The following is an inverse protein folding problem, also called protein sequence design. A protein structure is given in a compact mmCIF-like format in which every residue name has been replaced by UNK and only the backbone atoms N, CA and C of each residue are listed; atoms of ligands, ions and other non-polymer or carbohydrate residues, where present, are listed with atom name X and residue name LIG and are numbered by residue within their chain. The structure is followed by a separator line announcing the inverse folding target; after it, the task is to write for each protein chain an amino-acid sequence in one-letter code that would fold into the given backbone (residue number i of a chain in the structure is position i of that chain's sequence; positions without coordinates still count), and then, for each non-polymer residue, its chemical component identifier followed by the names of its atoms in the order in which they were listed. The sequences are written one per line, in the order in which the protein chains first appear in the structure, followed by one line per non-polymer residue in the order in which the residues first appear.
data_IF_970330769299
#
_entry.id   IF_970330769299
#
_cell.length_a   1.000
_cell.length_b   1.000
_cell.length_c   1.000
_cell.angle_alpha   90.00
_cell.angle_beta   90.00
_cell.angle_gamma   90.00
#
_symmetry.space_group_name_H-M   'P 1'
#
loop_
_entity.id
_entity.type
_entity.pdbx_description
1 polymer ?
#
# COMPACT_ATOMS: atom_id res chain seq x y z
N UNK A 1 -24.65 -13.68 -80.12
CA UNK A 1 -24.86 -13.56 -79.36
C UNK A 1 -23.80 -14.48 -78.68
N UNK A 2 -23.66 -13.32 -77.91
CA UNK A 2 -21.85 -13.09 -76.97
C UNK A 2 -22.45 -14.11 -75.43
N UNK A 3 -22.49 -15.32 -75.08
CA UNK A 3 -22.59 -15.22 -73.74
C UNK A 3 -21.57 -15.38 -73.08
N UNK A 4 -22.02 -14.28 -71.56
CA UNK A 4 -20.85 -13.55 -70.75
C UNK A 4 -20.89 -14.55 -69.31
N UNK A 5 -19.95 -15.31 -69.25
CA UNK A 5 -19.53 -16.17 -68.10
C UNK A 5 -19.38 -15.58 -67.39
N UNK A 6 -20.28 -15.26 -65.95
CA UNK A 6 -19.95 -14.84 -64.59
C UNK A 6 -19.16 -15.63 -63.83
N UNK A 7 -18.36 -15.47 -63.26
CA UNK A 7 -17.12 -16.51 -62.43
C UNK A 7 -17.52 -15.79 -60.95
N UNK A 8 -18.13 -16.57 -60.36
CA UNK A 8 -18.24 -15.83 -59.12
C UNK A 8 -17.18 -16.38 -57.77
N UNK A 9 -16.30 -15.16 -57.19
CA UNK A 9 -15.37 -16.05 -56.49
C UNK A 9 -15.98 -15.97 -55.09
N UNK A 10 -16.22 -16.80 -54.59
CA UNK A 10 -16.51 -17.64 -53.45
C UNK A 10 -15.44 -17.13 -52.45
N UNK A 11 -15.26 -15.96 -52.01
CA UNK A 11 -14.03 -15.65 -51.25
C UNK A 11 -14.40 -16.17 -49.49
N UNK A 12 -14.20 -16.90 -49.22
CA UNK A 12 -14.27 -17.84 -47.97
C UNK A 12 -13.19 -16.60 -46.76
N UNK A 13 -14.35 -16.29 -46.01
CA UNK A 13 -13.07 -15.30 -44.93
C UNK A 13 -13.37 -16.09 -44.29
N UNK A 14 -11.93 -16.61 -44.06
CA UNK A 14 -11.18 -17.49 -42.28
C UNK A 14 -11.39 -16.49 -41.53
N UNK A 15 -13.15 -16.58 -40.82
CA UNK A 15 -12.74 -16.00 -39.50
C UNK A 15 -11.73 -16.19 -38.47
N UNK A 16 -10.82 -15.70 -38.19
CA UNK A 16 -9.81 -15.23 -37.38
C UNK A 16 -10.72 -15.56 -35.91
N UNK A 17 -11.17 -16.35 -35.24
CA UNK A 17 -11.51 -16.22 -33.87
C UNK A 17 -10.63 -15.99 -33.28
N UNK A 18 -10.63 -14.29 -32.32
CA UNK A 18 -10.01 -14.22 -31.42
C UNK A 18 -9.69 -15.17 -30.23
N UNK A 19 -8.30 -15.98 -29.98
CA UNK A 19 -8.35 -16.61 -28.85
C UNK A 19 -8.64 -16.05 -27.70
N UNK A 20 -9.77 -16.17 -26.64
CA UNK A 20 -9.53 -15.19 -25.81
C UNK A 20 -8.77 -16.03 -24.86
N UNK A 21 -7.40 -15.48 -25.04
CA UNK A 21 -6.25 -15.93 -23.31
C UNK A 21 -7.37 -14.98 -22.55
N UNK A 22 -7.98 -15.91 -21.38
CA UNK A 22 -7.97 -14.56 -19.94
C UNK A 22 -6.80 -13.60 -19.54
N UNK A 23 -7.10 -12.70 -20.38
CA UNK A 23 -6.34 -11.33 -19.86
C UNK A 23 -6.45 -11.07 -18.45
N UNK A 24 -4.82 -11.56 -17.84
CA UNK A 24 -4.46 -11.44 -16.47
C UNK A 24 -5.53 -9.98 -16.10
N UNK A 25 -6.23 -9.54 -15.47
CA UNK A 25 -6.53 -8.56 -14.96
C UNK A 25 -5.30 -7.39 -14.75
N UNK A 26 -5.54 -6.29 -15.52
CA UNK A 26 -4.34 -5.34 -15.43
C UNK A 26 -3.88 -5.13 -14.19
N UNK A 27 -3.10 -5.11 -13.65
CA UNK A 27 -2.88 -5.12 -11.89
C UNK A 27 -3.18 -3.64 -11.92
N UNK A 28 -3.64 -3.25 -10.79
CA UNK A 28 -4.61 -1.98 -11.10
C UNK A 28 -3.52 -1.36 -10.19
N UNK A 29 -2.71 -0.07 -10.36
CA UNK A 29 -1.64 0.73 -9.73
C UNK A 29 -2.86 1.87 -9.17
N UNK A 30 -2.59 2.28 -8.21
CA UNK A 30 -2.71 2.91 -7.19
C UNK A 30 -1.51 4.38 -6.43
N UNK A 31 -1.58 4.90 -7.28
CA UNK A 31 -0.53 6.13 -6.56
C UNK A 31 -1.32 7.21 -5.88
N UNK A 32 -0.22 7.12 -4.73
CA UNK A 32 -0.92 8.09 -3.70
C UNK A 32 0.24 9.12 -2.75
N UNK A 33 -0.07 9.96 -2.82
CA UNK A 33 0.84 11.28 -2.37
C UNK A 33 0.29 11.78 -0.74
N UNK A 34 1.16 11.32 0.31
CA UNK A 34 1.18 11.64 2.07
C UNK A 34 0.93 13.26 2.29
N UNK A 35 1.02 13.64 2.92
CA UNK A 35 1.20 14.90 3.73
C UNK A 35 2.03 15.14 4.86
N UNK A 36 1.47 13.41 5.45
CA UNK A 36 1.95 13.46 7.18
C UNK A 36 2.17 12.37 7.36
N UNK A 37 3.25 12.11 8.12
CA UNK A 37 4.04 10.78 8.47
C UNK A 37 3.83 11.22 10.04
N UNK A 38 2.88 10.45 10.61
CA UNK A 38 3.37 10.20 12.46
C UNK A 38 4.15 8.52 13.06
N UNK A 39 5.54 8.64 13.64
CA UNK A 39 5.86 7.94 13.62
C UNK A 39 5.85 7.53 15.41
N UNK A 40 5.50 5.98 15.62
CA UNK A 40 5.26 6.20 17.33
C UNK A 40 6.12 4.47 17.99
N UNK A 41 6.83 5.11 18.75
CA UNK A 41 7.63 4.38 19.42
C UNK A 41 6.90 3.02 20.75
N UNK A 42 6.94 1.98 20.69
CA UNK A 42 6.76 1.10 21.69
C UNK A 42 7.40 -0.16 22.24
N UNK A 43 8.99 0.86 22.24
CA UNK A 43 9.73 -0.01 22.51
C UNK A 43 9.88 -1.69 22.39
N UNK A 44 10.28 -2.68 23.05
CA UNK A 44 10.07 -3.99 23.23
C UNK A 44 8.82 -4.38 23.28
N UNK A 45 7.70 -4.12 22.84
CA UNK A 45 6.17 -4.48 23.06
C UNK A 45 6.21 -5.86 23.17
N UNK A 46 6.60 -6.92 22.46
CA UNK A 46 6.45 -8.20 22.21
C UNK A 46 7.44 -8.81 22.99
N UNK A 47 7.86 -8.53 24.01
CA UNK A 47 9.72 -9.53 24.17
C UNK A 47 10.16 -10.05 22.91
N UNK A 48 10.41 -9.40 21.94
CA UNK A 48 10.85 -10.20 20.75
C UNK A 48 12.15 -9.61 20.40
N UNK A 49 12.86 -9.00 21.45
CA UNK A 49 14.33 -8.58 21.18
C UNK A 49 14.33 -7.01 20.00
N UNK A 50 12.99 -7.06 19.82
CA UNK A 50 13.39 -5.70 18.74
C UNK A 50 12.23 -4.91 19.43
N UNK A 51 12.67 -3.48 18.79
CA UNK A 51 12.13 -2.16 19.13
C UNK A 51 11.11 -2.22 17.94
N UNK A 52 9.84 -1.90 18.39
CA UNK A 52 8.51 -1.77 16.93
C UNK A 52 8.39 -0.32 17.37
N UNK A 53 7.97 0.35 15.79
CA UNK A 53 7.16 1.40 15.45
C UNK A 53 6.09 1.01 14.76
N UNK A 54 5.27 2.44 15.10
CA UNK A 54 4.29 2.33 14.02
C UNK A 54 4.16 3.71 12.84
N UNK A 55 3.55 3.44 12.21
CA UNK A 55 3.78 4.58 10.96
C UNK A 55 2.74 4.88 10.40
N UNK A 56 1.80 6.00 11.11
CA UNK A 56 0.35 6.70 10.24
C UNK A 56 1.05 7.61 9.69
N UNK A 57 0.32 7.63 8.27
CA UNK A 57 0.30 8.54 7.15
C UNK A 57 -1.16 9.00 6.39
N UNK A 58 -1.32 10.53 6.58
CA UNK A 58 -2.84 11.17 5.91
C UNK A 58 -1.66 11.60 4.53
N UNK A 59 -3.22 11.21 3.48
CA UNK A 59 -3.17 11.91 2.08
C UNK A 59 -3.84 13.50 2.89
N UNK A 60 -3.70 14.23 1.65
CA UNK A 60 -4.22 15.48 1.81
C UNK A 60 -5.76 15.28 1.72
N UNK A 61 -6.53 16.61 2.35
CA UNK A 61 -7.74 16.53 3.17
C UNK A 61 -8.21 15.97 4.37
N UNK A 62 -7.46 14.74 4.87
CA UNK A 62 -7.36 14.43 6.32
C UNK A 62 -6.41 15.37 7.61
N UNK A 63 -7.35 15.19 8.35
CA UNK A 63 -6.02 16.11 9.41
C UNK A 63 -6.64 14.59 10.75
N UNK A 64 -5.85 15.11 11.83
CA UNK A 64 -5.73 14.76 13.40
C UNK A 64 -6.81 15.69 14.12
N UNK A 65 -7.81 15.71 14.86
CA UNK A 65 -8.38 16.71 15.62
C UNK A 65 -7.68 16.81 16.98
N UNK A 66 -7.90 17.55 17.44
CA UNK A 66 -7.31 17.44 19.31
C UNK A 66 -7.44 16.18 20.15
N UNK A 67 -8.41 15.96 20.03
CA UNK A 67 -8.91 13.83 20.53
C UNK A 67 -7.62 13.03 19.47
N UNK A 68 -7.03 13.41 18.54
CA UNK A 68 -6.21 12.08 17.61
C UNK A 68 -7.48 11.50 17.04
N UNK A 69 -8.52 12.05 16.02
CA UNK A 69 -9.38 11.05 15.38
C UNK A 69 -8.49 12.24 13.98
N UNK A 70 -8.78 11.28 13.27
CA UNK A 70 -8.76 11.31 11.75
C UNK A 70 -9.92 11.98 11.19
N UNK A 71 -10.22 13.00 10.65
CA UNK A 71 -11.48 13.83 10.23
C UNK A 71 -10.95 13.99 8.75
N UNK A 72 -12.10 14.64 8.19
CA UNK A 72 -11.66 14.73 6.27
C UNK A 72 -12.19 13.80 5.73
N UNK A 73 -12.04 14.03 4.41
CA UNK A 73 -12.01 13.17 3.21
C UNK A 73 -10.68 12.49 2.70
N UNK A 74 -10.05 11.37 2.40
CA UNK A 74 -8.66 10.58 1.75
C UNK A 74 -8.37 9.12 2.12
N UNK A 75 -7.03 9.18 2.08
CA UNK A 75 -6.55 8.19 2.43
C UNK A 75 -5.74 8.07 4.08
N UNK A 76 -5.99 7.16 4.67
CA UNK A 76 -5.36 6.79 5.67
C UNK A 76 -4.28 5.24 5.40
N UNK A 77 -2.92 4.98 5.12
CA UNK A 77 -2.26 3.72 5.75
C UNK A 77 -1.17 4.17 6.80
N UNK A 78 -1.85 2.95 7.20
CA UNK A 78 -0.83 2.40 8.92
C UNK A 78 -0.42 1.31 9.11
N UNK A 79 0.69 1.49 8.96
CA UNK A 79 1.81 0.36 9.78
C UNK A 79 2.16 0.24 10.70
N UNK A 80 1.45 -0.84 11.59
CA UNK A 80 1.61 -1.73 12.68
C UNK A 80 3.03 -2.16 12.42
N UNK A 81 3.76 -2.30 13.82
CA UNK A 81 4.60 -3.60 14.23
C UNK A 81 5.90 -3.46 13.11
N UNK A 82 6.54 -2.62 12.80
CA UNK A 82 7.70 -2.37 12.22
C UNK A 82 8.79 -2.42 13.49
N UNK A 83 9.84 -3.90 12.68
CA UNK A 83 10.72 -4.28 13.96
C UNK A 83 11.93 -3.71 13.48
N UNK A 84 12.81 -3.55 14.09
CA UNK A 84 14.19 -3.13 14.12
C UNK A 84 15.17 -3.38 15.53
N UNK A 85 16.36 -3.25 14.96
CA UNK A 85 17.05 -3.60 16.24
C UNK A 85 17.16 -2.71 17.69
N UNK A 86 16.89 -4.09 18.70
CA UNK A 86 16.41 -2.95 20.21
C UNK A 86 17.05 -1.58 20.26
N UNK A 87 18.12 -1.40 20.00
CA UNK A 87 19.12 -0.37 20.27
C UNK A 87 19.25 0.36 19.10
N UNK A 88 18.56 0.28 17.98
CA UNK A 88 17.98 1.46 17.08
C UNK A 88 18.28 2.88 18.09
N UNK A 89 18.41 3.92 17.10
CA UNK A 89 17.83 5.32 18.07
C UNK A 89 16.43 5.80 18.16
N UNK A 90 16.58 6.78 18.83
CA UNK A 90 15.03 7.52 18.75
C UNK A 90 14.08 7.44 17.05
N UNK A 91 14.59 6.98 16.22
CA UNK A 91 14.39 7.37 15.04
C UNK A 91 14.40 5.87 14.29
N UNK A 92 13.29 5.79 13.35
CA UNK A 92 13.19 4.60 12.39
C UNK A 92 14.63 4.43 11.59
N UNK A 93 15.60 3.17 11.76
CA UNK A 93 16.19 3.19 10.75
C UNK A 93 15.94 3.43 9.62
N UNK A 94 17.03 4.17 8.38
CA UNK A 94 17.03 4.32 7.11
C UNK A 94 16.89 2.28 6.52
N UNK A 95 16.45 2.01 5.59
CA UNK A 95 16.84 0.56 5.04
C UNK A 95 15.66 0.75 4.22
N UNK A 96 15.64 -0.73 3.64
CA UNK A 96 14.80 -1.36 3.23
C UNK A 96 13.88 -2.36 3.79
N UNK A 97 12.65 -2.26 3.60
CA UNK A 97 11.60 -3.06 5.01
C UNK A 97 10.63 -4.09 4.55
N UNK A 98 11.03 -4.96 4.49
CA UNK A 98 10.03 -6.07 3.84
C UNK A 98 8.99 -6.50 4.39
N UNK A 99 7.52 -6.82 4.00
CA UNK A 99 6.67 -7.11 4.76
C UNK A 99 6.87 -8.85 4.67
N UNK A 100 6.38 -8.93 5.95
CA UNK A 100 6.44 -10.66 6.96
C UNK A 100 5.58 -10.87 7.40
N UNK A 101 5.12 -12.00 7.61
CA UNK A 101 4.02 -12.61 8.71
C UNK A 101 5.20 -12.96 10.53
N UNK A 102 6.06 -12.76 10.44
CA UNK A 102 7.02 -12.90 11.42
C UNK A 102 7.52 -11.70 11.59
N UNK A 103 7.92 -11.47 13.10
CA UNK A 103 8.70 -10.41 13.63
C UNK A 103 10.60 -10.56 13.68
N UNK A 104 11.19 -10.14 12.06
CA UNK A 104 12.12 -9.85 12.27
C UNK A 104 12.80 -8.36 12.09
N UNK A 105 13.65 -8.19 12.34
CA UNK A 105 14.52 -6.62 12.05
C UNK A 105 14.84 -6.35 10.28
N UNK A 106 14.11 -5.60 10.13
CA UNK A 106 13.83 -4.73 8.74
C UNK A 106 12.62 -5.12 8.33
N UNK A 107 11.53 -5.35 9.14
CA UNK A 107 10.16 -5.99 8.37
C UNK A 107 9.03 -4.83 9.03
N UNK A 108 7.89 -5.34 8.29
CA UNK A 108 6.77 -4.56 9.03
C UNK A 108 5.41 -5.69 8.70
N UNK A 109 4.54 -6.37 10.04
CA UNK A 109 3.75 -6.79 9.61
C UNK A 109 2.34 -6.92 8.60
N UNK A 110 2.03 -7.87 7.89
CA UNK A 110 1.14 -7.80 6.83
C UNK A 110 -0.24 -7.60 7.62
N UNK A 111 -0.89 -7.07 6.61
CA UNK A 111 -2.53 -6.32 7.10
C UNK A 111 -3.15 -7.81 7.69
N UNK A 112 -4.29 -7.86 8.94
CA UNK A 112 -4.96 -8.82 8.80
C UNK A 112 -6.17 -8.71 9.85
N UNK A 113 -7.49 -9.27 9.60
CA UNK A 113 -8.39 -9.12 10.13
C UNK A 113 -8.27 -10.56 11.24
N UNK A 114 -9.23 -10.13 12.38
CA UNK A 114 -9.71 -11.01 13.61
C UNK A 114 -10.74 -11.20 14.46
N UNK A 115 -11.57 -11.07 14.05
CA UNK A 115 -12.66 -11.10 14.73
C UNK A 115 -13.23 -9.52 14.92
N UNK A 116 -13.36 -8.96 14.13
CA UNK A 116 -13.85 -7.62 13.17
C UNK A 116 -12.33 -6.67 13.63
N UNK A 117 -11.56 -7.16 14.02
CA UNK A 117 -10.41 -6.13 14.46
C UNK A 117 -9.50 -6.27 13.94
N UNK A 118 -8.81 -4.72 13.13
CA UNK A 118 -7.56 -5.08 12.20
C UNK A 118 -6.60 -4.71 13.00
N UNK A 119 -5.40 -5.18 12.06
CA UNK A 119 -4.03 -5.22 12.52
C UNK A 119 -2.96 -5.00 11.59
N UNK A 120 -1.82 -5.22 12.02
CA UNK A 120 -0.97 -5.07 10.72
C UNK A 120 -1.05 -4.09 9.67
N UNK A 121 -0.43 -3.70 8.66
CA UNK A 121 -0.66 -2.33 7.65
C UNK A 121 -1.99 -2.96 6.61
N UNK A 122 -2.49 -2.01 6.68
CA UNK A 122 -3.74 -1.31 6.11
C UNK A 122 -4.08 0.17 5.26
N UNK A 123 -5.23 0.20 4.41
CA UNK A 123 -5.21 1.69 4.11
C UNK A 123 -6.70 1.83 4.14
N UNK A 124 -7.12 2.75 5.17
CA UNK A 124 -8.27 3.53 5.13
C UNK A 124 -8.73 4.54 4.17
N UNK A 125 -9.88 3.99 3.57
CA UNK A 125 -10.42 5.17 2.94
C UNK A 125 -11.57 5.74 3.62
N UNK A 126 -11.44 7.14 4.00
CA UNK A 126 -12.21 8.31 4.45
C UNK A 126 -12.65 9.08 3.36
N UNK A 127 -14.27 8.64 3.80
CA UNK A 127 -14.88 10.00 3.24
C UNK A 127 -16.03 10.79 3.91
N UNK A 128 -15.95 12.00 4.34
CA UNK A 128 -16.95 12.66 5.46
C UNK A 128 -16.95 12.34 6.62
N UNK A 129 -15.47 12.20 6.78
CA UNK A 129 -14.89 11.97 8.51
C UNK A 129 -15.91 10.18 8.97
N UNK A 130 -16.56 9.27 7.75
CA UNK A 130 -16.36 8.11 8.17
C UNK A 130 -15.75 6.83 7.21
N UNK A 131 -15.26 6.07 7.34
CA UNK A 131 -14.42 5.06 7.03
C UNK A 131 -15.24 3.93 6.28
N UNK A 132 -15.27 4.47 4.68
CA UNK A 132 -16.01 3.93 3.81
C UNK A 132 -14.99 2.13 3.56
N UNK A 133 -14.36 1.96 3.33
CA UNK A 133 -13.82 1.03 3.02
C UNK A 133 -11.97 0.72 3.87
N UNK A 134 -11.93 -0.45 3.74
CA UNK A 134 -10.52 -0.95 5.14
C UNK A 134 -9.86 -2.17 3.96
N UNK A 135 -8.45 -1.38 3.28
CA UNK A 135 -8.03 -2.59 2.46
C UNK A 135 -6.97 -3.18 3.05
N UNK A 136 -6.44 -4.26 3.79
CA UNK A 136 -5.33 -5.19 4.19
C UNK A 136 -4.30 -5.16 2.86
N UNK A 137 -3.27 -4.83 3.55
CA UNK A 137 -2.53 -5.23 2.48
C UNK A 137 -1.70 -6.48 3.26
N UNK A 138 -1.30 -7.09 1.86
CA UNK A 138 -0.65 -8.34 2.50
C UNK A 138 0.42 -8.88 1.85
N UNK A 139 0.99 -7.94 0.96
CA UNK A 139 2.33 -8.64 0.71
C UNK A 139 2.86 -6.73 0.34
N UNK A 140 4.34 -7.06 -0.27
CA UNK A 140 5.03 -5.53 -0.30
C UNK A 140 6.75 -5.05 0.40
N UNK A 141 6.76 -3.58 0.25
CA UNK A 141 8.09 -3.28 0.83
C UNK A 141 7.82 -1.70 0.83
N UNK A 142 8.92 -1.50 1.65
CA UNK A 142 8.92 0.09 1.95
C UNK A 142 10.67 0.56 2.20
N UNK A 143 10.51 1.35 1.80
CA UNK A 143 11.93 2.44 1.76
C UNK A 143 11.99 3.54 2.48
N UNK A 144 13.04 3.49 3.62
CA UNK A 144 13.08 4.94 4.37
C UNK A 144 14.48 5.29 4.04
N UNK A 145 14.55 6.65 3.75
CA UNK A 145 15.69 7.64 3.31
C UNK A 145 15.39 8.72 4.78
N UNK A 146 16.64 9.61 4.80
CA UNK A 146 16.48 11.03 5.27
C UNK A 146 17.61 12.05 4.58
N UNK A 147 16.83 12.67 4.35
CA UNK A 147 17.09 13.97 3.39
C UNK A 147 17.70 15.42 4.48
N UNK A 148 17.99 15.92 4.49
CA UNK A 148 18.41 16.73 5.57
C UNK A 148 17.48 16.51 7.01
N UNK A 149 16.80 17.27 7.14
CA UNK A 149 15.72 16.66 8.42
C UNK A 149 14.76 16.08 7.95
N UNK A 150 14.36 15.99 6.54
CA UNK A 150 12.79 15.47 6.09
C UNK A 150 13.11 13.80 5.91
N UNK A 151 12.10 13.34 6.29
CA UNK A 151 12.31 11.40 5.82
C UNK A 151 11.59 11.48 4.73
N UNK A 152 11.86 10.05 3.86
CA UNK A 152 11.80 10.07 2.80
C UNK A 152 11.11 8.34 2.81
N UNK A 153 10.16 8.11 2.59
CA UNK A 153 9.25 7.10 2.66
C UNK A 153 9.00 6.71 1.03
N UNK A 154 8.68 5.51 0.58
CA UNK A 154 8.40 4.73 -0.61
C UNK A 154 7.95 3.28 -0.53
N UNK A 155 6.79 3.32 -0.51
CA UNK A 155 6.05 2.10 -0.41
C UNK A 155 5.31 1.20 -1.75
N UNK A 156 5.96 0.26 -1.92
CA UNK A 156 5.17 -0.52 -2.38
C UNK A 156 4.19 -1.70 -2.33
N UNK A 157 3.19 -1.37 -2.11
CA UNK A 157 2.34 -2.94 -1.68
C UNK A 157 1.27 -3.37 -2.04
N UNK A 158 0.65 -4.41 -2.25
CA UNK A 158 -0.34 -5.19 -2.34
C UNK A 158 -1.40 -5.98 -1.39
N UNK A 159 -2.27 -5.15 -2.11
CA UNK A 159 -3.82 -5.84 -1.79
C UNK A 159 -4.07 -7.41 -1.40
N UNK A 160 -5.56 -7.88 -0.74
CA UNK A 160 -5.66 -9.66 -1.49
C UNK A 160 -6.11 -10.14 -2.64
N UNK A 161 -6.47 -9.02 -3.18
CA UNK A 161 -6.76 -8.70 -4.72
C UNK A 161 -5.87 -8.34 -5.62
N UNK A 162 -4.56 -8.14 -5.35
CA UNK A 162 -3.43 -8.35 -5.75
C UNK A 162 -3.17 -6.52 -6.60
N UNK A 163 -4.26 -6.20 -6.08
CA UNK A 163 -4.04 -4.40 -6.56
C UNK A 163 -2.50 -3.89 -5.95
N UNK A 164 -1.38 -3.01 -7.32
CA UNK A 164 -0.28 -2.76 -6.60
C UNK A 164 -0.85 -1.22 -6.17
N UNK A 165 -0.09 -1.06 -4.76
CA UNK A 165 -0.38 0.26 -4.09
C UNK A 165 0.98 1.18 -4.49
N UNK A 166 0.98 2.13 -4.88
CA UNK A 166 2.38 2.74 -4.43
C UNK A 166 1.98 4.21 -4.09
N UNK A 167 2.90 4.48 -3.22
CA UNK A 167 3.22 5.42 -1.92
C UNK A 167 3.87 6.01 -1.56
N UNK A 168 3.88 7.72 -1.41
CA UNK A 168 5.43 8.20 -1.61
C UNK A 168 5.07 9.57 -0.51
N UNK A 169 6.02 9.47 0.61
CA UNK A 169 5.90 10.97 1.43
C UNK A 169 7.43 11.43 1.75
N UNK A 170 7.58 12.50 1.84
CA UNK A 170 9.05 13.84 1.83
C UNK A 170 8.26 14.73 2.63
N UNK A 171 9.09 14.56 4.00
CA UNK A 171 8.73 16.00 4.68
C UNK A 171 9.37 15.33 6.28
N UNK A 172 8.75 16.47 7.36
CA UNK A 172 9.50 16.24 8.39
C UNK A 172 8.66 15.12 8.97
N UNK A 173 9.80 14.26 9.99
CA UNK A 173 8.96 13.32 10.70
C UNK A 173 8.78 13.21 11.82
N UNK A 174 7.04 13.16 12.78
CA UNK A 174 7.06 13.61 13.78
C UNK A 174 7.07 11.98 14.76
N UNK A 175 7.86 12.53 15.71
CA UNK A 175 8.24 11.31 16.48
C UNK A 175 7.20 11.70 17.89
N UNK A 176 6.60 10.27 18.22
CA UNK A 176 5.87 9.94 19.86
C UNK A 176 6.29 9.22 20.47
#
# INVERSE_FOLDING_TARGET
MKAYLYIIILVMAVACTPHNNPTRPATQQVDSVYTTADFRAYADFYNSGHQVYAVDQLSDGLEYDSAWHISGTGCNLYLSDIFVAKDSTKRLPAGYYEMDSVAKEMTFLRGMSFEGNVTGTYLLLIAEDQIQRILLMTGGNMTIAYEADDVVLDFNLYTEDSTHYHATYTGPAIYR
#
